data_IF_219751732962
#
_entry.id   IF_219751732962
#
_cell.length_a   1.000
_cell.length_b   1.000
_cell.length_c   1.000
_cell.angle_alpha   90.00
_cell.angle_beta   90.00
_cell.angle_gamma   90.00
#
_symmetry.space_group_name_H-M   'P 1'
#
loop_
_entity.id
_entity.type
_entity.pdbx_description
1 polymer ?
#
# COMPACT_ATOMS: atom_id res chain seq x y z
N UNK A 1 -2.49 22.83 24.23
CA UNK A 1 -2.62 22.96 22.80
C UNK A 1 -1.77 21.84 22.09
N UNK A 2 -0.61 21.75 22.80
CA UNK A 2 0.79 20.99 23.24
C UNK A 2 0.21 19.53 23.08
N UNK A 3 -0.30 19.14 24.30
CA UNK A 3 -0.48 17.16 24.50
C UNK A 3 -1.47 16.46 23.66
N UNK A 4 -2.49 17.09 22.68
CA UNK A 4 -3.08 16.31 22.13
C UNK A 4 -3.05 15.87 20.87
N UNK A 5 -2.33 16.57 20.35
CA UNK A 5 -1.94 16.19 18.84
C UNK A 5 -0.40 14.97 18.84
N UNK A 6 0.20 15.09 19.93
CA UNK A 6 1.35 14.32 19.81
C UNK A 6 1.02 12.64 20.86
N UNK A 7 -0.43 13.03 21.32
CA UNK A 7 -0.95 11.88 22.14
C UNK A 7 -1.21 10.97 21.04
N UNK A 8 -1.95 12.11 19.54
CA UNK A 8 -2.76 11.62 18.89
C UNK A 8 -1.87 10.77 17.82
N UNK A 9 -0.77 10.74 17.58
CA UNK A 9 0.13 10.86 16.36
C UNK A 9 1.43 10.10 17.02
N UNK A 10 1.39 10.05 18.31
CA UNK A 10 2.91 8.89 18.99
C UNK A 10 2.53 7.75 18.54
N UNK A 11 1.02 6.93 18.01
CA UNK A 11 1.09 5.61 17.75
C UNK A 11 1.55 5.35 16.21
N UNK A 12 0.81 6.00 15.31
CA UNK A 12 1.33 6.01 14.39
C UNK A 12 2.99 6.10 13.87
N UNK A 13 3.52 7.06 14.76
CA UNK A 13 5.06 7.16 14.82
C UNK A 13 5.52 5.86 15.08
N UNK A 14 5.15 5.44 16.52
CA UNK A 14 5.52 4.07 16.92
C UNK A 14 5.56 2.50 16.38
N UNK A 15 4.69 3.02 15.22
CA UNK A 15 4.15 2.17 14.90
C UNK A 15 4.75 2.07 13.37
N UNK A 16 5.12 2.80 12.83
CA UNK A 16 6.38 3.39 11.65
C UNK A 16 7.56 2.88 12.29
N UNK A 17 8.01 3.08 13.29
CA UNK A 17 9.36 2.72 13.92
C UNK A 17 9.43 1.16 13.93
N UNK A 18 8.21 0.47 14.35
CA UNK A 18 8.45 -1.23 14.19
C UNK A 18 8.54 -1.21 12.78
N UNK A 19 7.54 -0.57 11.73
CA UNK A 19 8.16 -1.17 10.60
C UNK A 19 9.21 -1.31 9.93
N UNK A 20 9.87 -0.16 10.12
CA UNK A 20 11.48 -0.02 9.98
C UNK A 20 12.11 -1.13 10.53
N UNK A 21 11.82 -1.40 11.57
CA UNK A 21 12.98 -2.84 12.20
C UNK A 21 12.05 -4.10 11.80
N UNK A 22 10.70 -4.03 11.28
CA UNK A 22 10.53 -5.37 10.22
C UNK A 22 11.08 -5.21 8.97
N UNK A 23 11.25 -4.60 8.37
CA UNK A 23 12.09 -4.07 7.16
C UNK A 23 13.64 -4.60 7.41
N UNK A 24 14.13 -4.34 8.52
CA UNK A 24 15.24 -4.67 8.56
C UNK A 24 15.65 -6.27 8.56
N UNK A 25 14.78 -6.86 9.49
CA UNK A 25 15.14 -8.34 10.00
C UNK A 25 14.64 -9.02 8.83
N UNK A 26 13.04 -8.58 8.14
CA UNK A 26 12.70 -9.53 6.96
C UNK A 26 13.11 -9.45 5.64
N UNK A 27 14.28 -9.11 5.26
CA UNK A 27 15.01 -8.83 3.88
C UNK A 27 14.32 -9.87 2.73
N UNK A 28 13.11 -9.13 2.30
CA UNK A 28 12.41 -9.96 0.95
C UNK A 28 11.12 -10.30 1.13
N UNK A 29 10.41 -9.61 2.29
CA UNK A 29 9.12 -9.78 2.72
C UNK A 29 8.78 -8.58 2.88
N UNK A 30 9.37 -7.31 2.07
CA UNK A 30 8.89 -5.77 2.04
C UNK A 30 7.52 -4.90 1.38
N UNK A 31 6.92 -6.24 0.96
CA UNK A 31 5.35 -6.02 0.02
C UNK A 31 4.78 -6.49 1.08
N UNK A 32 4.49 -7.49 1.70
CA UNK A 32 3.95 -8.26 2.91
C UNK A 32 3.44 -7.06 4.29
N UNK A 33 5.26 -6.90 4.33
CA UNK A 33 5.22 -6.24 5.78
C UNK A 33 4.53 -4.70 5.68
N UNK A 34 4.84 -4.02 4.16
CA UNK A 34 4.66 -2.63 4.14
C UNK A 34 2.57 -3.15 3.53
N UNK A 35 2.11 -3.80 3.40
CA UNK A 35 0.78 -4.06 3.02
C UNK A 35 0.18 -4.40 4.65
N UNK A 36 0.70 -5.32 5.39
CA UNK A 36 0.50 -5.07 7.29
C UNK A 36 0.43 -4.20 7.87
N UNK A 37 1.50 -2.73 7.85
CA UNK A 37 1.29 -1.61 8.12
C UNK A 37 0.46 -0.76 7.98
N UNK A 38 -0.05 -0.69 6.51
CA UNK A 38 -1.28 -0.27 5.94
C UNK A 38 -2.39 -0.90 6.77
N UNK A 39 -2.71 -1.79 6.77
CA UNK A 39 -3.77 -2.96 7.42
C UNK A 39 -4.29 -2.28 8.84
N UNK A 40 -3.02 -2.41 9.58
CA UNK A 40 -2.79 -2.05 11.54
C UNK A 40 -3.26 -0.43 11.11
N UNK A 41 -2.91 0.13 10.40
CA UNK A 41 -2.60 1.73 10.37
C UNK A 41 -4.32 2.02 10.30
N UNK A 42 -4.99 1.35 9.12
CA UNK A 42 -6.18 1.70 9.12
C UNK A 42 -7.57 0.91 10.56
N UNK A 43 -7.10 -0.39 10.70
CA UNK A 43 -7.75 -0.81 11.88
C UNK A 43 -7.83 0.07 13.06
N UNK A 44 -6.80 0.98 13.41
CA UNK A 44 -6.56 1.86 14.51
C UNK A 44 -7.23 3.03 13.99
N UNK A 45 -7.56 3.68 12.59
CA UNK A 45 -8.22 4.89 12.29
C UNK A 45 -10.02 4.42 12.37
N UNK A 46 -9.87 3.22 12.37
CA UNK A 46 -11.40 2.42 11.97
C UNK A 46 -11.97 2.53 14.03
N UNK A 47 -11.08 1.88 14.89
CA UNK A 47 -11.36 1.91 15.82
C UNK A 47 -11.42 3.09 16.58
N UNK A 48 -10.70 4.31 16.09
CA UNK A 48 -11.20 5.52 16.92
C UNK A 48 -12.25 6.39 16.05
N UNK A 49 -13.20 5.95 15.53
CA UNK A 49 -14.15 6.10 14.66
C UNK A 49 -14.44 7.42 14.06
N UNK A 50 -12.90 7.58 13.60
CA UNK A 50 -12.59 9.05 12.46
C UNK A 50 -13.03 8.21 10.82
N UNK A 51 -13.02 7.13 10.64
CA UNK A 51 -13.17 6.49 9.60
C UNK A 51 -14.46 4.99 9.88
N UNK A 52 -15.75 5.73 8.90
CA UNK A 52 -17.16 4.57 8.31
C UNK A 52 -16.27 4.30 7.49
N UNK A 53 -16.79 2.37 7.51
CA UNK A 53 -16.48 1.98 6.54
C UNK A 53 -17.66 2.04 5.61
N UNK A 54 -19.14 2.59 6.58
CA UNK A 54 -20.44 2.85 5.93
C UNK A 54 -20.36 3.78 4.89
N UNK A 55 -18.97 4.81 5.01
CA UNK A 55 -19.18 5.94 3.97
C UNK A 55 -18.49 6.18 3.15
N UNK A 56 -17.20 4.98 3.39
CA UNK A 56 -16.17 4.76 2.36
C UNK A 56 -16.97 3.77 1.03
N UNK A 57 -17.78 3.04 2.01
CA UNK A 57 -18.39 2.15 0.55
C UNK A 57 -19.34 2.63 -0.09
N UNK A 58 -20.47 3.98 0.48
CA UNK A 58 -21.07 4.37 -0.35
C UNK A 58 -20.40 5.49 -1.13
N UNK A 59 -19.22 6.41 -0.64
CA UNK A 59 -18.33 7.14 -1.77
C UNK A 59 -17.80 6.04 -2.81
N UNK A 60 -17.35 4.99 -2.99
CA UNK A 60 -17.11 3.88 -3.73
C UNK A 60 -18.24 4.23 -4.52
N UNK A 61 -19.36 3.61 -4.69
CA UNK A 61 -20.85 3.10 -5.21
C UNK A 61 -21.17 4.73 -5.88
N UNK A 62 -20.89 5.83 -5.22
CA UNK A 62 -21.09 7.21 -5.40
C UNK A 62 -20.07 7.28 -6.64
N UNK A 63 -19.37 6.94 -6.99
CA UNK A 63 -18.21 6.99 -8.65
C UNK A 63 -17.78 8.57 -7.55
N UNK A 64 -17.31 8.80 -7.00
CA UNK A 64 -16.47 10.19 -6.46
C UNK A 64 -15.50 10.42 -6.86
N UNK A 65 -14.55 11.76 -7.58
CA UNK A 65 -13.49 11.93 -8.44
C UNK A 65 -12.34 10.96 -7.63
N UNK A 66 -12.31 10.92 -6.66
CA UNK A 66 -11.26 10.41 -5.93
C UNK A 66 -10.95 8.54 -6.48
N UNK A 67 -12.56 7.98 -6.59
CA UNK A 67 -12.71 6.81 -7.22
C UNK A 67 -12.05 6.48 -8.43
N UNK A 68 -12.56 7.48 -9.06
CA UNK A 68 -12.16 7.23 -10.15
C UNK A 68 -10.21 7.45 -11.07
N UNK A 69 -9.81 8.48 -10.19
CA UNK A 69 -8.10 8.61 -9.97
C UNK A 69 -7.49 6.83 -9.45
N UNK A 70 -8.39 6.90 -8.10
CA UNK A 70 -7.80 5.32 -7.72
C UNK A 70 -7.99 4.05 -8.99
N UNK A 71 -9.23 4.08 -9.54
CA UNK A 71 -9.39 2.98 -10.75
C UNK A 71 -8.59 3.05 -11.44
N UNK A 72 -8.08 4.41 -12.28
CA UNK A 72 -6.74 4.84 -13.31
C UNK A 72 -5.67 4.37 -12.62
N UNK A 73 -5.32 4.16 -11.19
CA UNK A 73 -4.03 3.98 -10.96
C UNK A 73 -3.49 2.76 -10.56
N UNK A 74 -5.00 1.74 -10.62
CA UNK A 74 -4.56 0.24 -10.63
C UNK A 74 -4.85 0.01 -11.68
N UNK A 75 -5.53 0.64 -13.12
CA UNK A 75 -4.75 0.44 -14.16
C UNK A 75 -3.72 0.33 -14.44
N UNK A 76 -3.47 1.60 -14.38
CA UNK A 76 -1.59 1.90 -14.87
C UNK A 76 -0.59 0.90 -14.22
N UNK A 77 -0.97 0.69 -12.79
CA UNK A 77 -0.19 -0.28 -12.29
C UNK A 77 0.01 -1.74 -13.39
N UNK A 78 -1.72 -2.16 -13.36
CA UNK A 78 -1.88 -3.44 -14.19
C UNK A 78 -1.19 -3.08 -14.92
N UNK A 79 -1.07 -2.08 -16.03
CA UNK A 79 -0.20 -2.47 -17.55
C UNK A 79 1.13 -2.36 -17.18
N UNK A 80 1.63 -1.53 -16.62
CA UNK A 80 3.25 -1.22 -15.86
C UNK A 80 3.58 -2.77 -15.67
N UNK A 81 2.72 -3.74 -15.10
CA UNK A 81 2.87 -5.41 -14.14
C UNK A 81 2.93 -6.48 -15.68
N UNK A 82 2.17 -6.07 -16.68
CA UNK A 82 2.14 -6.62 -17.85
C UNK A 82 3.45 -6.51 -18.82
N UNK A 83 3.61 -5.09 -19.08
CA UNK A 83 4.17 -4.97 -19.89
C UNK A 83 5.99 -5.17 -19.55
N UNK A 84 6.03 -5.06 -17.59
CA UNK A 84 7.11 -5.37 -17.38
C UNK A 84 7.46 -6.71 -17.51
N UNK A 85 6.11 -8.02 -17.52
CA UNK A 85 6.24 -9.63 -17.70
C UNK A 85 6.72 -9.60 -19.43
N UNK A 86 6.30 -9.18 -19.99
CA UNK A 86 6.64 -8.65 -21.68
C UNK A 86 7.66 -8.71 -21.86
N UNK A 87 8.41 -7.40 -21.14
CA UNK A 87 10.15 -7.00 -21.51
C UNK A 87 10.71 -8.40 -21.10
N UNK A 88 10.47 -8.86 -19.68
CA UNK A 88 11.39 -9.75 -19.07
C UNK A 88 11.36 -11.32 -19.93
N UNK A 89 10.12 -11.46 -20.74
CA UNK A 89 10.48 -12.85 -21.35
C UNK A 89 11.00 -12.69 -22.91
N UNK A 90 10.85 -10.92 -23.52
CA UNK A 90 11.28 -10.80 -24.74
C UNK A 90 12.93 -10.02 -24.43
N UNK A 91 13.07 -10.17 -23.06
CA UNK A 91 14.96 -9.94 -22.68
C UNK A 91 15.17 -10.84 -21.18
N UNK A 92 15.35 -11.64 -21.58
CA UNK A 92 15.79 -12.83 -19.79
C UNK A 92 17.16 -12.61 -19.44
N UNK A 93 18.08 -11.62 -20.33
CA UNK A 93 19.38 -11.52 -19.78
C UNK A 93 19.55 -10.02 -19.07
N UNK A 94 18.59 -9.48 -19.66
CA UNK A 94 18.33 -7.84 -18.60
C UNK A 94 17.96 -7.73 -17.47
N UNK A 95 18.72 -7.68 -16.33
CA UNK A 95 19.08 -7.06 -15.20
C UNK A 95 17.91 -6.13 -15.08
N UNK A 96 17.16 -5.89 -14.49
CA UNK A 96 15.90 -5.23 -14.61
C UNK A 96 16.38 -3.94 -13.41
N UNK A 97 17.31 -4.53 -12.94
CA UNK A 97 18.17 -3.34 -11.78
C UNK A 97 17.54 -2.43 -10.96
N UNK A 98 15.82 -3.17 -10.88
CA UNK A 98 14.89 -3.04 -9.61
C UNK A 98 14.92 -3.44 -8.40
N UNK A 99 15.51 -2.99 -7.05
CA UNK A 99 15.06 -2.58 -6.39
C UNK A 99 14.21 -3.37 -5.11
N UNK A 100 14.03 -4.21 -4.30
CA UNK A 100 13.55 -5.05 -3.26
C UNK A 100 11.77 -5.37 -3.03
N UNK A 101 11.57 -4.28 -4.05
CA UNK A 101 9.99 -4.17 -3.94
C UNK A 101 9.27 -5.15 -5.70
N UNK A 102 10.03 -6.07 -6.21
CA UNK A 102 10.34 -6.91 -6.73
C UNK A 102 8.42 -7.20 -6.73
N UNK A 103 7.71 -7.00 -7.95
CA UNK A 103 6.12 -7.30 -7.97
C UNK A 103 6.45 -7.93 -8.93
N UNK A 104 6.20 -9.74 -8.74
CA UNK A 104 6.60 -10.56 -9.56
C UNK A 104 5.73 -11.53 -9.90
N UNK A 105 4.39 -10.89 -9.13
CA UNK A 105 3.61 -12.23 -8.71
C UNK A 105 2.28 -11.14 -8.75
N UNK A 106 1.18 -12.31 -8.87
CA UNK A 106 -0.56 -10.89 -9.41
C UNK A 106 -0.53 -10.98 -7.81
N UNK A 107 -0.48 -11.64 -6.96
CA UNK A 107 -0.64 -11.33 -4.90
C UNK A 107 0.24 -10.42 -4.77
N UNK A 108 1.63 -10.26 -5.31
CA UNK A 108 2.22 -8.94 -4.69
C UNK A 108 1.65 -7.12 -5.57
N UNK A 109 0.95 -7.64 -6.66
CA UNK A 109 0.39 -6.98 -7.31
C UNK A 109 -0.86 -6.22 -6.65
N UNK A 110 -1.64 -6.99 -6.12
CA UNK A 110 -2.69 -7.24 -5.16
C UNK A 110 -2.40 -6.16 -3.93
N UNK A 111 -1.15 -6.28 -3.75
CA UNK A 111 -1.18 -6.45 -1.89
C UNK A 111 -0.81 -4.69 -2.01
N UNK A 112 0.56 -4.42 -3.22
CA UNK A 112 1.25 -3.33 -3.39
C UNK A 112 -0.15 -2.02 -3.76
N UNK A 113 -1.23 -2.39 -4.41
CA UNK A 113 -1.62 -1.94 -4.77
C UNK A 113 -3.17 -1.71 -3.69
N UNK A 114 -3.19 -2.55 -2.78
CA UNK A 114 -3.98 -2.66 -1.74
C UNK A 114 -3.09 -1.49 -0.91
N UNK A 115 -1.85 -1.39 -0.89
CA UNK A 115 -1.42 -0.66 0.23
C UNK A 115 -1.35 1.23 -0.95
N UNK A 116 -1.06 1.47 -1.73
CA UNK A 116 -1.58 2.73 -2.19
C UNK A 116 -2.92 3.15 -2.18
N UNK A 117 -4.19 2.69 -1.92
CA UNK A 117 -5.15 2.71 -1.68
C UNK A 117 -5.03 3.05 -0.41
N UNK A 118 -4.74 2.44 0.73
CA UNK A 118 -4.64 2.72 2.37
C UNK A 118 -3.86 3.79 2.66
N UNK A 119 -3.13 4.29 1.93
CA UNK A 119 -2.51 5.22 2.20
C UNK A 119 -2.94 6.29 1.70
#
# INVERSE_FOLDING_TARGET
MSNKYVKLNIFPMIVEGLFVLACLLFQGYYIYINFLFYIVLAMYFRLRKDFSIKEWLDSVKRGNTFWKQVMLTILFFGLAFICTNVLENMFPHLDMGMVNLKVDNWLKLILFTGSTIIQ
#
